data_IF_395149889938
#
_entry.id   IF_395149889938
#
_cell.length_a   1.000
_cell.length_b   1.000
_cell.length_c   1.000
_cell.angle_alpha   90.00
_cell.angle_beta   90.00
_cell.angle_gamma   90.00
#
_symmetry.space_group_name_H-M   'P 1'
#
loop_
_entity.id
_entity.type
_entity.pdbx_description
1 polymer ?
#
# COMPACT_ATOMS: atom_id res chain seq x y z
N UNK A 1 14.51 -25.49 -52.80
CA UNK A 1 13.17 -25.18 -51.81
C UNK A 1 13.46 -24.70 -50.80
N UNK A 2 13.05 -23.54 -50.27
CA UNK A 2 13.47 -22.36 -49.50
C UNK A 2 12.86 -22.53 -48.20
N UNK A 3 13.04 -22.95 -46.77
CA UNK A 3 13.18 -22.15 -45.84
C UNK A 3 13.49 -21.60 -45.09
N UNK A 4 13.43 -20.31 -45.50
CA UNK A 4 13.78 -18.93 -44.78
C UNK A 4 13.05 -19.01 -43.58
N UNK A 5 13.55 -19.36 -42.07
CA UNK A 5 12.27 -18.82 -40.66
C UNK A 5 12.71 -17.27 -40.46
N UNK A 6 11.66 -16.57 -40.78
CA UNK A 6 11.63 -15.46 -40.38
C UNK A 6 11.16 -15.19 -38.96
N UNK A 7 12.21 -15.04 -37.94
CA UNK A 7 11.75 -14.83 -36.99
C UNK A 7 11.01 -13.15 -36.47
N UNK A 8 9.68 -12.67 -36.23
CA UNK A 8 8.76 -12.22 -36.02
C UNK A 8 9.62 -11.75 -34.97
N UNK A 9 10.55 -10.48 -34.40
CA UNK A 9 10.33 -10.07 -33.50
C UNK A 9 9.09 -8.80 -33.31
N UNK A 10 8.26 -8.94 -32.53
CA UNK A 10 7.43 -8.31 -32.09
C UNK A 10 7.61 -7.15 -30.74
N UNK A 11 7.86 -5.94 -31.64
CA UNK A 11 8.31 -4.89 -30.23
C UNK A 11 7.13 -4.45 -30.50
N UNK A 12 6.62 -5.08 -29.09
CA UNK A 12 5.49 -4.53 -28.27
C UNK A 12 5.93 -3.14 -28.04
N UNK A 13 5.71 -1.98 -28.33
CA UNK A 13 5.47 -0.43 -27.90
C UNK A 13 4.64 -0.62 -27.08
N UNK A 14 4.93 -0.72 -25.34
CA UNK A 14 4.48 -0.42 -24.80
C UNK A 14 3.90 0.98 -24.78
N UNK A 15 2.76 1.37 -24.99
CA UNK A 15 1.69 2.73 -24.83
C UNK A 15 1.26 2.71 -23.87
N UNK A 16 2.16 3.05 -22.67
CA UNK A 16 1.78 3.61 -21.16
C UNK A 16 0.86 4.92 -21.64
N UNK A 17 0.03 4.76 -21.25
CA UNK A 17 -0.52 5.99 -20.99
C UNK A 17 0.02 7.25 -20.13
N UNK A 18 -0.39 8.35 -20.59
CA UNK A 18 0.39 9.30 -19.83
C UNK A 18 -0.06 9.66 -18.80
N UNK A 19 -0.07 9.38 -17.42
CA UNK A 19 -0.50 9.26 -16.06
C UNK A 19 -0.58 11.05 -16.11
N UNK A 20 -1.87 11.73 -15.98
CA UNK A 20 -1.96 12.62 -15.70
C UNK A 20 -1.77 13.33 -14.39
N UNK A 21 -0.58 14.33 -14.06
CA UNK A 21 -0.85 14.68 -12.66
C UNK A 21 -1.78 15.69 -12.43
N UNK A 22 -2.21 16.01 -11.60
CA UNK A 22 -3.46 16.93 -11.20
C UNK A 22 -4.97 16.55 -11.09
N UNK A 23 -5.90 15.38 -11.09
CA UNK A 23 -6.86 14.87 -11.35
C UNK A 23 -7.63 15.62 -10.83
N UNK A 24 -8.67 16.27 -11.39
CA UNK A 24 -9.71 16.97 -10.96
C UNK A 24 -10.54 16.28 -9.66
N UNK A 25 -10.38 17.11 -8.62
CA UNK A 25 -11.43 16.93 -7.69
C UNK A 25 -12.45 16.00 -7.69
N UNK A 26 -13.04 14.56 -7.41
CA UNK A 26 -13.85 13.94 -8.05
C UNK A 26 -15.33 14.30 -8.12
N UNK A 27 -15.71 15.33 -7.58
CA UNK A 27 -16.27 16.11 -7.77
C UNK A 27 -16.99 16.83 -8.29
N UNK A 28 -16.12 16.92 -9.75
CA UNK A 28 -16.18 17.99 -10.92
C UNK A 28 -16.16 19.54 -10.91
N UNK A 29 -15.87 19.78 -9.60
CA UNK A 29 -15.99 21.29 -9.47
C UNK A 29 -14.60 21.57 -9.67
N UNK A 30 -14.96 22.85 -10.59
CA UNK A 30 -13.43 23.53 -11.50
C UNK A 30 -13.03 24.82 -10.62
N UNK A 31 -13.94 24.77 -9.48
CA UNK A 31 -12.84 25.67 -8.13
C UNK A 31 -12.19 25.17 -7.07
N UNK A 32 -11.89 23.81 -7.49
CA UNK A 32 -11.16 23.62 -6.40
C UNK A 32 -9.75 22.62 -7.07
N UNK A 33 -9.14 22.52 -6.22
CA UNK A 33 -7.46 21.80 -6.72
C UNK A 33 -7.37 20.49 -5.76
N UNK A 34 -6.68 19.45 -5.74
CA UNK A 34 -6.38 18.80 -5.25
C UNK A 34 -5.25 18.87 -5.04
N UNK A 35 -4.89 18.70 -3.20
CA UNK A 35 -3.78 18.61 -2.71
C UNK A 35 -3.60 17.37 -2.01
N UNK A 36 -2.05 16.70 -2.05
CA UNK A 36 -1.33 15.77 -1.35
C UNK A 36 -1.44 16.50 0.19
N UNK A 37 -1.70 15.81 1.27
CA UNK A 37 -2.16 16.76 2.73
C UNK A 37 -1.07 15.60 3.53
N UNK A 38 -0.43 16.19 3.96
CA UNK A 38 0.44 15.38 5.32
C UNK A 38 -0.46 15.68 6.47
N UNK A 39 -1.68 15.02 6.84
CA UNK A 39 -2.07 14.70 8.39
C UNK A 39 -1.06 14.88 9.74
N UNK A 40 0.48 15.45 10.14
CA UNK A 40 1.01 15.55 10.70
C UNK A 40 2.67 15.48 10.29
N UNK A 41 3.38 16.63 10.74
CA UNK A 41 4.64 17.15 10.60
C UNK A 41 5.66 15.76 10.94
N UNK A 42 5.42 15.42 11.86
CA UNK A 42 6.23 14.29 12.56
C UNK A 42 6.29 12.60 12.04
N UNK A 43 5.35 12.53 11.10
CA UNK A 43 4.98 11.20 10.61
C UNK A 43 3.94 11.72 9.55
N UNK A 44 4.93 12.03 8.36
CA UNK A 44 3.68 12.79 7.23
C UNK A 44 2.67 11.70 6.35
N UNK A 45 1.67 11.12 7.00
CA UNK A 45 0.95 10.64 6.31
C UNK A 45 -0.48 11.41 5.03
N UNK A 46 0.45 10.82 4.28
CA UNK A 46 -0.02 11.85 2.56
C UNK A 46 -1.31 11.08 2.46
N UNK A 47 -2.65 12.20 2.54
CA UNK A 47 -3.59 12.01 1.68
C UNK A 47 -4.27 13.14 0.78
N UNK A 48 -5.02 12.46 -0.18
CA UNK A 48 -5.42 13.34 -1.22
C UNK A 48 -6.40 13.79 -0.59
N UNK A 49 -6.31 15.82 -0.31
CA UNK A 49 -7.81 16.04 0.03
C UNK A 49 -7.93 17.42 -1.33
N UNK A 50 -9.35 17.52 -1.34
CA UNK A 50 -9.92 18.71 -2.17
C UNK A 50 -10.20 19.80 -2.07
N UNK A 51 -9.25 20.84 -2.10
CA UNK A 51 -9.71 22.40 -1.20
C UNK A 51 -10.00 23.39 -2.43
N UNK A 52 -10.58 24.23 -2.04
CA UNK A 52 -10.76 25.83 -2.78
C UNK A 52 -9.53 26.34 -2.93
N UNK A 53 -9.08 26.80 -4.44
CA UNK A 53 -7.80 27.28 -4.66
C UNK A 53 -7.38 28.52 -3.27
N UNK A 54 -8.55 29.07 -2.60
CA UNK A 54 -8.53 30.19 -1.97
C UNK A 54 -7.66 29.21 -0.68
N UNK A 55 -8.00 28.38 -0.34
CA UNK A 55 -7.59 27.26 0.78
C UNK A 55 -5.85 26.99 0.48
N UNK A 56 -5.28 27.15 -0.35
CA UNK A 56 -4.56 26.12 -1.40
C UNK A 56 -3.03 26.72 -0.01
N UNK A 57 -2.93 28.49 -0.49
CA UNK A 57 -2.02 29.02 0.27
C UNK A 57 -1.96 28.63 2.02
N UNK A 58 -3.20 28.47 2.64
CA UNK A 58 -3.09 28.40 4.09
C UNK A 58 -2.47 27.13 4.19
N UNK A 59 -2.70 25.93 3.48
CA UNK A 59 -2.01 24.38 3.36
C UNK A 59 -0.57 24.43 3.30
N UNK A 60 -0.43 25.24 2.06
CA UNK A 60 1.19 24.77 1.32
C UNK A 60 2.04 26.10 2.94
N UNK A 61 1.65 27.08 3.27
CA UNK A 61 2.47 27.79 4.08
C UNK A 61 2.45 26.88 5.81
N UNK A 62 1.40 26.30 6.25
CA UNK A 62 0.90 26.27 7.52
C UNK A 62 1.27 24.74 7.72
N UNK A 63 1.12 23.63 6.45
CA UNK A 63 1.93 22.66 6.45
C UNK A 63 2.97 22.11 5.83
N UNK A 64 3.65 21.86 6.18
CA UNK A 64 5.60 22.26 5.56
C UNK A 64 6.11 20.88 4.33
N UNK A 65 4.51 19.60 4.63
CA UNK A 65 4.81 18.65 3.80
C UNK A 65 3.61 18.65 2.91
N UNK A 66 2.62 19.57 2.50
CA UNK A 66 1.48 19.45 1.74
C UNK A 66 2.25 19.87 0.14
N UNK A 67 1.31 19.44 -0.90
CA UNK A 67 1.85 19.44 -1.87
C UNK A 67 0.69 19.35 -3.05
N UNK A 68 0.98 20.15 -4.09
CA UNK A 68 -0.11 20.52 -5.12
C UNK A 68 0.00 19.22 -5.88
N UNK A 69 -1.09 18.33 -6.27
CA UNK A 69 -0.85 17.58 -6.76
C UNK A 69 -1.71 16.45 -5.95
N UNK A 70 -1.61 15.10 -6.85
CA UNK A 70 -2.28 13.99 -5.66
C UNK A 70 -0.97 13.41 -5.15
N UNK A 71 -1.41 13.01 -3.92
CA UNK A 71 0.04 12.01 -3.32
C UNK A 71 0.41 10.72 -3.87
N UNK A 72 1.38 10.78 -4.17
CA UNK A 72 2.35 9.69 -4.98
C UNK A 72 2.26 10.37 -6.98
N UNK A 73 1.74 11.47 -7.08
CA UNK A 73 1.89 11.85 -8.50
C UNK A 73 3.21 12.66 -8.69
N UNK A 74 4.36 13.02 -7.76
CA UNK A 74 5.65 13.64 -7.74
C UNK A 74 6.80 12.92 -7.19
N UNK A 75 7.96 12.92 -7.53
CA UNK A 75 9.21 11.70 -6.53
C UNK A 75 8.59 12.87 -5.11
N UNK A 76 8.82 13.27 -5.00
CA UNK A 76 8.47 14.24 -3.45
C UNK A 76 7.66 13.84 -2.55
N UNK A 77 6.06 12.93 -3.49
CA UNK A 77 5.09 12.25 -2.60
C UNK A 77 5.11 11.11 -2.90
N UNK A 78 5.74 10.03 -3.55
CA UNK A 78 5.71 9.07 -3.15
C UNK A 78 6.30 8.09 -2.05
N UNK A 79 5.26 7.26 -1.59
CA UNK A 79 5.53 6.44 -0.50
C UNK A 79 5.65 5.30 -0.50
N UNK A 80 6.99 4.91 0.35
CA UNK A 80 7.18 3.12 0.44
C UNK A 80 5.94 2.09 0.68
N UNK A 81 4.67 2.43 0.48
CA UNK A 81 3.44 1.83 0.56
C UNK A 81 3.36 1.65 1.84
N UNK A 82 2.38 0.19 2.19
CA UNK A 82 2.05 -0.34 3.59
C UNK A 82 2.18 -1.46 3.23
N UNK A 83 3.12 -2.18 4.84
CA UNK A 83 3.76 -3.73 5.24
C UNK A 83 2.34 -3.95 5.81
N UNK A 84 2.10 -5.26 6.10
CA UNK A 84 0.88 -6.05 7.07
C UNK A 84 1.26 -7.41 6.91
N UNK A 85 0.66 -7.80 7.77
CA UNK A 85 0.86 -9.53 7.48
C UNK A 85 -0.30 -9.58 7.15
N UNK A 86 -0.60 -10.41 6.35
CA UNK A 86 -2.06 -10.72 5.83
C UNK A 86 -2.88 -11.92 5.73
N UNK A 87 -1.67 -13.17 5.43
CA UNK A 87 -2.07 -14.78 5.63
C UNK A 87 -1.66 -15.43 6.55
N UNK A 88 -1.74 -16.40 6.80
CA UNK A 88 -0.83 -17.87 7.23
C UNK A 88 -1.46 -19.02 7.09
N UNK A 89 -0.84 -20.08 6.89
CA UNK A 89 -1.46 -21.47 6.88
C UNK A 89 -0.87 -22.80 7.13
N UNK A 90 -1.08 -23.66 7.24
CA UNK A 90 -0.74 -24.88 7.99
C UNK A 90 -1.61 -26.35 6.97
N UNK A 91 -0.26 -27.25 6.93
CA UNK A 91 -0.79 -28.71 6.77
C UNK A 91 -0.03 -29.12 7.27
N UNK A 92 -0.51 -30.95 7.49
CA UNK A 92 0.35 -31.80 7.35
C UNK A 92 0.67 -33.31 6.35
N UNK A 93 1.71 -33.24 6.11
CA UNK A 93 1.60 -35.01 5.67
C UNK A 93 0.49 -35.83 5.89
N UNK A 94 -0.30 -36.37 4.89
CA UNK A 94 -0.82 -37.44 5.17
C UNK A 94 0.15 -38.72 5.68
N UNK A 95 0.21 -39.30 6.84
CA UNK A 95 0.47 -40.15 7.36
C UNK A 95 0.38 -41.53 6.75
N UNK A 96 1.39 -42.15 5.62
CA UNK A 96 1.15 -43.22 4.62
C UNK A 96 0.28 -44.46 5.92
N UNK A 97 0.10 -44.30 7.41
CA UNK A 97 -0.13 -45.31 7.69
C UNK A 97 -0.58 -44.89 9.55
N UNK A 98 -1.33 -45.75 9.85
CA UNK A 98 -2.16 -45.06 11.54
C UNK A 98 -0.64 -45.59 12.53
N UNK A 99 -0.27 -44.03 13.59
CA UNK A 99 0.99 -44.49 13.80
C UNK A 99 0.40 -44.33 15.49
N UNK A 100 0.57 -45.29 16.14
CA UNK A 100 0.11 -45.00 17.48
C UNK A 100 1.23 -44.88 18.70
N UNK A 101 1.11 -44.05 19.95
CA UNK A 101 2.33 -43.96 21.18
C UNK A 101 1.65 -43.58 22.03
N UNK A 102 2.43 -44.09 23.32
CA UNK A 102 2.19 -43.51 24.62
C UNK A 102 2.07 -42.15 25.06
N UNK A 103 1.09 -42.11 25.72
CA UNK A 103 0.87 -40.38 26.00
C UNK A 103 1.76 -39.90 27.30
N UNK A 104 2.37 -41.12 27.88
CA UNK A 104 3.15 -40.37 29.41
C UNK A 104 4.63 -40.54 28.61
N UNK A 105 4.74 -41.14 27.23
CA UNK A 105 6.21 -41.40 26.73
C UNK A 105 6.01 -41.27 25.31
N UNK A 106 5.97 -40.51 24.68
CA UNK A 106 5.71 -39.92 23.09
C UNK A 106 6.94 -40.80 22.69
N UNK A 107 7.96 -41.03 22.74
CA UNK A 107 9.27 -41.44 21.88
C UNK A 107 9.18 -43.13 22.04
N UNK A 108 7.88 -43.56 22.37
CA UNK A 108 7.74 -45.21 22.60
C UNK A 108 5.83 -45.34 21.80
N UNK A 109 6.51 -46.23 20.65
CA UNK A 109 5.01 -46.68 19.90
C UNK A 109 4.11 -47.94 20.49
N UNK A 110 2.93 -47.48 20.22
CA UNK A 110 2.16 -48.87 20.40
C UNK A 110 1.61 -49.15 19.62
N UNK A 111 1.93 -49.06 18.77
CA UNK A 111 1.33 -49.70 17.21
C UNK A 111 1.91 -51.17 17.18
N UNK A 112 1.24 -52.45 16.81
CA UNK A 112 -0.35 -51.59 16.87
C UNK A 112 -0.83 -51.95 18.01
N UNK A 113 -1.92 -51.20 18.32
CA UNK A 113 -2.72 -50.71 19.53
C UNK A 113 -2.56 -52.11 20.32
N UNK A 114 -1.62 -51.72 21.50
CA UNK A 114 -2.06 -53.03 22.32
C UNK A 114 -3.77 -52.58 23.08
N UNK A 115 -4.47 -53.43 22.42
CA UNK A 115 -5.87 -53.59 23.13
C UNK A 115 -6.03 -52.78 24.02
N UNK A 116 -6.74 -51.45 23.55
CA UNK A 116 -7.21 -50.46 24.70
C UNK A 116 -8.90 -51.30 25.21
N UNK A 117 -8.76 -52.44 25.92
CA UNK A 117 -9.84 -52.99 26.38
C UNK A 117 -10.53 -52.09 26.66
N UNK A 118 -11.85 -51.81 26.49
CA UNK A 118 -13.12 -51.07 27.13
C UNK A 118 -13.19 -51.24 28.58
N UNK A 119 -12.69 -52.44 29.60
CA UNK A 119 -12.47 -52.58 30.43
C UNK A 119 -10.82 -52.15 31.50
N UNK A 120 -10.39 -51.38 30.73
CA UNK A 120 -9.38 -51.00 31.54
C UNK A 120 -9.64 -49.08 31.01
N UNK A 121 -9.75 -48.17 32.12
CA UNK A 121 -10.25 -47.41 31.82
C UNK A 121 -8.98 -45.95 31.83
N UNK A 122 -7.97 -46.26 31.60
CA UNK A 122 -6.75 -46.01 31.19
C UNK A 122 -6.13 -46.19 29.80
N UNK A 123 -6.45 -45.68 28.49
CA UNK A 123 -5.29 -46.16 27.58
C UNK A 123 -4.77 -45.09 27.13
N UNK A 124 -3.51 -45.30 27.85
CA UNK A 124 -2.08 -44.14 27.48
C UNK A 124 -1.79 -44.11 26.35
N UNK A 125 -2.46 -44.87 25.06
CA UNK A 125 -2.32 -44.62 23.71
C UNK A 125 -3.09 -43.86 22.68
N UNK A 126 -2.26 -43.01 22.11
CA UNK A 126 -2.81 -41.69 21.73
C UNK A 126 -2.41 -42.68 19.61
N UNK A 127 -3.30 -42.44 19.16
CA UNK A 127 -3.06 -42.78 17.45
C UNK A 127 -3.21 -41.64 16.49
N UNK A 128 -2.25 -41.27 15.30
CA UNK A 128 -2.86 -40.81 14.28
C UNK A 128 -3.76 -41.46 13.63
N UNK A 129 -4.81 -40.75 13.08
CA UNK A 129 -5.99 -41.27 11.87
C UNK A 129 -5.47 -42.04 10.99
N UNK A 130 -5.78 -42.99 10.35
CA UNK A 130 -6.16 -43.42 8.89
C UNK A 130 -7.14 -42.91 8.43
N UNK A 131 -8.20 -42.01 8.75
CA UNK A 131 -9.76 -41.95 8.36
C UNK A 131 -9.41 -40.48 8.41
N UNK A 132 -9.19 -39.50 8.24
CA UNK A 132 -9.54 -37.93 9.04
C UNK A 132 -10.01 -37.95 10.32
N UNK A 133 -9.46 -38.80 11.28
CA UNK A 133 -10.05 -38.72 12.34
C UNK A 133 -9.76 -37.35 13.00
N UNK A 134 -10.63 -36.67 14.49
CA UNK A 134 -10.48 -35.96 15.26
C UNK A 134 -8.77 -35.25 15.86
N UNK A 135 -7.81 -36.50 15.37
CA UNK A 135 -6.78 -36.25 16.11
C UNK A 135 -5.12 -35.51 14.98
N UNK A 136 -6.29 -35.71 13.78
CA UNK A 136 -5.29 -35.45 12.38
C UNK A 136 -6.22 -33.75 12.04
N UNK A 137 -5.94 -33.14 12.68
CA UNK A 137 -6.67 -31.56 12.22
C UNK A 137 -5.38 -30.83 12.20
N UNK A 138 -5.48 -30.22 11.34
CA UNK A 138 -4.40 -28.95 11.01
C UNK A 138 -5.14 -27.52 11.54
N UNK A 139 -4.64 -27.22 13.05
CA UNK A 139 -4.89 -26.19 13.88
C UNK A 139 -4.66 -25.22 13.62
N UNK A 140 -5.21 -23.95 13.63
CA UNK A 140 -4.62 -22.78 13.64
C UNK A 140 -5.40 -21.45 14.80
N UNK A 141 -5.18 -20.82 15.55
CA UNK A 141 -5.81 -19.74 16.11
C UNK A 141 -4.86 -18.27 15.41
N UNK A 142 -5.74 -17.17 15.36
CA UNK A 142 -5.26 -16.20 15.23
C UNK A 142 -6.26 -15.01 15.10
N UNK A 143 -5.65 -13.63 15.22
CA UNK A 143 -6.50 -12.64 15.45
C UNK A 143 -6.41 -12.17 14.40
N UNK A 144 -7.79 -11.53 13.23
CA UNK A 144 -7.82 -10.84 11.89
C UNK A 144 -9.04 -10.64 11.35
N UNK A 145 -8.86 -9.94 10.28
CA UNK A 145 -10.11 -9.12 10.10
C UNK A 145 -9.63 -8.22 8.11
N UNK A 146 -11.00 -8.24 8.03
CA UNK A 146 -11.01 -7.93 6.03
C UNK A 146 -11.21 -6.77 6.51
N UNK A 147 -10.42 -5.23 5.75
CA UNK A 147 -10.27 -4.11 5.64
C UNK A 147 -10.78 -3.79 4.71
N UNK A 148 -11.72 -2.55 4.34
CA UNK A 148 -12.57 -1.93 2.77
C UNK A 148 -11.46 -1.15 1.98
N UNK A 149 -11.03 -0.44 2.93
CA UNK A 149 -9.88 0.92 2.67
C UNK A 149 -8.55 0.44 3.50
N UNK A 150 -7.54 1.25 2.32
CA UNK A 150 -5.83 1.21 2.91
C UNK A 150 -5.94 1.91 4.36
N UNK A 151 -6.73 3.19 4.27
CA UNK A 151 -6.92 4.07 5.77
C UNK A 151 -7.31 3.34 6.64
N UNK A 152 -8.10 2.27 7.05
CA UNK A 152 -8.17 0.89 8.06
C UNK A 152 -6.74 0.68 8.61
N UNK A 153 -6.14 0.19 7.60
CA UNK A 153 -4.69 -0.27 8.16
C UNK A 153 -3.63 0.66 9.30
N UNK A 154 -4.30 1.94 9.16
CA UNK A 154 -3.96 2.79 9.84
C UNK A 154 -3.83 2.26 11.42
N UNK A 155 -5.06 1.62 11.70
CA UNK A 155 -5.86 1.28 12.93
C UNK A 155 -4.95 0.00 13.69
N UNK A 156 -4.31 -0.20 12.79
CA UNK A 156 -3.13 -1.54 13.27
C UNK A 156 -2.93 -1.66 14.74
N UNK A 157 -2.52 -0.32 15.03
CA UNK A 157 -1.57 -0.34 16.81
C UNK A 157 -2.93 0.09 17.62
N UNK A 158 -4.00 0.21 17.49
CA UNK A 158 -5.28 0.40 18.14
C UNK A 158 -5.80 -1.06 18.49
N UNK A 159 -5.66 -1.11 19.95
CA UNK A 159 -6.25 -2.66 20.84
C UNK A 159 -7.78 -2.46 20.31
N UNK A 160 -8.53 -1.60 20.07
CA UNK A 160 -10.22 -1.55 19.66
C UNK A 160 -10.40 -2.01 17.94
N UNK A 161 -9.45 -1.82 17.46
CA UNK A 161 -9.36 -2.42 16.21
C UNK A 161 -9.43 -4.10 15.82
N UNK A 162 -8.89 -4.70 16.97
CA UNK A 162 -8.42 -6.28 17.12
C UNK A 162 -9.85 -6.82 18.16
N UNK A 163 -10.87 -5.72 18.73
CA UNK A 163 -11.86 -6.49 19.11
C UNK A 163 -12.79 -7.70 18.49
N UNK A 164 -12.90 -8.57 18.95
CA UNK A 164 -13.73 -9.54 18.87
C UNK A 164 -13.21 -10.54 17.61
N UNK A 165 -11.95 -10.00 16.70
CA UNK A 165 -11.05 -10.82 15.95
C UNK A 165 -10.70 -11.98 15.78
N UNK A 166 -10.80 -12.69 17.03
CA UNK A 166 -10.20 -14.28 17.44
C UNK A 166 -11.12 -15.14 16.41
N UNK A 167 -9.95 -15.75 15.86
CA UNK A 167 -10.46 -17.07 14.65
C UNK A 167 -9.71 -18.54 15.26
N UNK A 168 -10.17 -19.60 14.60
CA UNK A 168 -9.59 -20.80 14.61
C UNK A 168 -9.87 -21.13 13.23
N UNK A 169 -9.33 -22.22 12.51
CA UNK A 169 -9.26 -22.68 11.10
C UNK A 169 -8.99 -24.05 11.56
N UNK A 170 -9.47 -24.80 10.91
CA UNK A 170 -9.20 -26.70 11.29
C UNK A 170 -9.51 -27.13 9.67
N UNK A 171 -8.66 -28.03 9.51
CA UNK A 171 -8.77 -28.99 8.18
C UNK A 171 -10.13 -29.84 7.82
N UNK A 172 -10.92 -29.87 9.48
CA UNK A 172 -12.18 -30.59 9.46
C UNK A 172 -13.00 -29.68 8.87
N UNK A 173 -14.13 -30.07 7.86
CA UNK A 173 -15.34 -29.24 7.11
C UNK A 173 -16.17 -29.24 8.29
N UNK A 174 -15.78 -30.35 8.98
CA UNK A 174 -17.23 -30.28 9.99
C UNK A 174 -17.53 -28.90 11.39
N UNK A 175 -16.11 -28.87 11.19
CA UNK A 175 -16.11 -27.98 13.00
C UNK A 175 -15.51 -26.08 12.65
N UNK A 176 -15.76 -25.65 11.75
CA UNK A 176 -16.15 -24.29 11.11
C UNK A 176 -14.96 -24.16 10.61
N UNK A 177 -14.74 -24.18 8.66
CA UNK A 177 -14.07 -23.63 8.00
C UNK A 177 -13.32 -24.10 7.39
N UNK A 178 -13.29 -25.21 7.05
CA UNK A 178 -11.60 -26.03 6.75
C UNK A 178 -11.83 -24.86 4.97
N UNK A 179 -11.03 -23.55 5.27
CA UNK A 179 -10.29 -22.93 4.16
C UNK A 179 -9.18 -23.46 3.37
N UNK A 180 -9.23 -24.77 2.72
CA UNK A 180 -8.03 -25.31 1.75
C UNK A 180 -8.03 -24.37 0.93
N UNK A 181 -6.76 -23.99 0.92
CA UNK A 181 -6.23 -23.08 -0.61
C UNK A 181 -5.63 -24.44 -1.58
N UNK A 182 -5.21 -24.03 -2.57
CA UNK A 182 -5.29 -24.79 -3.67
C UNK A 182 -3.80 -25.50 -3.51
N UNK A 183 -2.81 -25.28 -2.38
CA UNK A 183 -1.55 -26.04 -2.32
C UNK A 183 -2.13 -27.18 -1.20
N UNK A 184 -3.19 -27.17 -0.47
CA UNK A 184 -3.60 -27.80 0.59
C UNK A 184 -3.47 -27.35 2.19
N UNK A 185 -2.77 -25.99 2.12
CA UNK A 185 -3.11 -25.62 3.58
C UNK A 185 -3.99 -25.08 3.89
N UNK A 186 -4.32 -25.34 5.54
CA UNK A 186 -5.84 -24.29 6.05
C UNK A 186 -5.44 -22.65 6.19
N UNK A 187 -5.98 -22.20 5.39
CA UNK A 187 -5.35 -20.87 5.54
C UNK A 187 -6.21 -19.29 6.61
N UNK A 188 -5.56 -18.61 6.86
CA UNK A 188 -6.30 -17.23 7.28
C UNK A 188 -7.81 -16.94 6.37
N UNK A 189 -6.88 -16.71 5.25
CA UNK A 189 -7.77 -16.36 3.99
C UNK A 189 -7.33 -16.68 2.74
N UNK A 190 -7.94 -16.56 2.34
CA UNK A 190 -8.22 -16.51 0.51
C UNK A 190 -7.96 -15.54 -0.30
N UNK A 191 -8.09 -14.18 0.64
CA UNK A 191 -7.67 -12.93 -0.06
C UNK A 191 -6.80 -12.22 0.35
N UNK A 192 -5.83 -12.25 0.40
CA UNK A 192 -4.44 -12.00 1.29
C UNK A 192 -4.57 -10.49 1.07
N UNK A 193 -5.06 -9.84 0.08
CA UNK A 193 -4.62 -8.19 -0.50
C UNK A 193 -5.84 -7.58 0.60
N UNK A 194 -6.86 -7.88 0.85
CA UNK A 194 -7.70 -7.19 2.08
C UNK A 194 -7.95 -7.80 3.12
N UNK A 195 -6.99 -8.55 3.36
CA UNK A 195 -7.03 -9.38 5.26
C UNK A 195 -5.91 -8.67 5.82
N UNK A 196 -5.68 -8.52 7.05
CA UNK A 196 -4.78 -7.96 8.17
C UNK A 196 -4.72 -8.78 8.98
N UNK A 197 -3.84 -9.73 9.70
CA UNK A 197 -3.55 -10.34 10.60
C UNK A 197 -3.06 -9.91 11.94
N UNK A 198 -3.06 -10.12 13.27
CA UNK A 198 -2.79 -9.21 14.30
C UNK A 198 -1.20 -9.17 14.60
N UNK A 199 -0.22 -8.74 14.81
CA UNK A 199 0.74 -8.99 15.29
C UNK A 199 1.57 -9.87 16.62
N UNK A 200 1.73 -10.56 16.85
CA UNK A 200 1.71 -11.79 17.41
C UNK A 200 0.58 -12.43 18.16
N UNK A 201 -0.29 -12.56 16.99
CA UNK A 201 -1.66 -13.52 17.36
C UNK A 201 -1.76 -14.42 17.26
N UNK A 202 -1.08 -15.24 15.87
CA UNK A 202 -0.93 -16.15 15.05
C UNK A 202 -0.18 -17.09 16.42
N UNK A 203 -0.74 -18.42 16.17
CA UNK A 203 -0.40 -19.66 16.86
C UNK A 203 -0.98 -20.82 16.10
N UNK A 204 -0.07 -21.36 15.72
CA UNK A 204 -0.22 -23.10 15.01
C UNK A 204 0.00 -24.19 16.33
N UNK A 205 -1.00 -24.61 16.80
CA UNK A 205 -1.01 -26.19 17.37
C UNK A 205 -0.75 -27.30 16.48
N UNK A 206 0.50 -27.31 16.36
CA UNK A 206 0.70 -28.64 15.50
C UNK A 206 0.12 -30.06 16.67
N UNK A 207 -0.85 -30.31 15.96
CA UNK A 207 -1.77 -31.58 16.50
C UNK A 207 -1.04 -32.79 16.80
N UNK A 208 -1.33 -34.01 17.18
CA UNK A 208 -0.41 -35.07 17.65
C UNK A 208 0.41 -35.60 16.32
N UNK A 209 0.01 -34.90 15.36
CA UNK A 209 1.04 -35.59 14.07
C UNK A 209 2.60 -35.07 14.32
N UNK A 210 3.86 -36.22 14.34
CA UNK A 210 4.99 -36.10 14.79
C UNK A 210 6.28 -35.89 13.93
N UNK A 211 5.63 -35.32 12.66
CA UNK A 211 6.97 -35.19 11.34
C UNK A 211 5.90 -34.20 10.56
N UNK A 212 6.56 -33.56 9.32
CA UNK A 212 6.01 -33.35 7.92
C UNK A 212 5.08 -32.12 7.69
N UNK A 213 5.36 -31.75 9.09
CA UNK A 213 4.36 -30.08 9.24
C UNK A 213 4.86 -28.96 8.55
N UNK A 214 4.05 -28.05 7.41
CA UNK A 214 4.54 -27.12 6.87
C UNK A 214 3.38 -26.25 7.08
N UNK A 215 4.29 -24.94 7.25
CA UNK A 215 3.55 -23.77 7.50
C UNK A 215 4.01 -22.82 7.00
N UNK A 216 3.03 -21.47 6.71
CA UNK A 216 3.55 -20.35 6.31
C UNK A 216 3.09 -19.10 6.92
N UNK A 217 3.60 -18.25 6.89
CA UNK A 217 2.90 -17.03 6.95
C UNK A 217 3.46 -15.89 5.89
N UNK A 218 2.66 -14.86 5.46
CA UNK A 218 2.17 -14.15 4.50
C UNK A 218 2.67 -12.51 5.03
N UNK A 219 3.57 -11.78 4.70
CA UNK A 219 3.50 -10.64 4.89
C UNK A 219 3.66 -9.91 3.19
N UNK A 220 2.31 -9.10 3.50
CA UNK A 220 1.69 -8.23 2.26
C UNK A 220 2.27 -6.88 2.66
N UNK A 221 2.50 -6.19 0.86
CA UNK A 221 3.04 -5.20 0.38
C UNK A 221 1.79 -4.39 -0.55
N UNK A 222 1.87 -3.48 0.06
CA UNK A 222 -0.19 -2.35 -0.88
C UNK A 222 0.42 -1.32 -1.37
N UNK A 223 0.76 -0.80 -2.66
CA UNK A 223 1.24 0.32 -2.94
C UNK A 223 0.00 1.71 -2.43
N UNK A 224 0.26 2.42 -2.36
CA UNK A 224 -0.76 3.32 -2.36
C UNK A 224 -0.37 4.57 -2.73
N UNK A 225 0.56 4.81 -4.11
CA UNK A 225 0.53 5.66 -4.77
C UNK A 225 -0.20 5.17 -5.90
N UNK A 226 -0.30 6.76 -6.51
CA UNK A 226 -1.70 7.01 -7.66
C UNK A 226 -1.15 5.56 -8.87
N UNK A 227 -1.74 5.60 -9.35
CA UNK A 227 -1.39 4.26 -11.15
C UNK A 227 -0.31 3.42 -10.22
N UNK A 228 -0.05 3.25 -9.49
CA UNK A 228 1.04 2.24 -8.56
C UNK A 228 2.27 2.52 -8.93
N UNK A 229 2.48 4.13 -9.02
CA UNK A 229 4.01 4.32 -9.70
C UNK A 229 4.85 4.27 -8.40
N UNK A 230 6.08 4.01 -8.85
CA UNK A 230 7.19 3.58 -7.98
C UNK A 230 7.98 1.89 -8.33
N UNK A 231 9.18 2.52 -8.51
CA UNK A 231 10.34 1.15 -8.57
C UNK A 231 10.72 0.51 -7.21
N UNK A 232 10.11 -0.24 -6.24
CA UNK A 232 10.27 -0.65 -4.94
C UNK A 232 11.55 -2.13 -4.72
N UNK A 233 12.27 -1.73 -4.03
CA UNK A 233 13.18 -2.80 -3.50
C UNK A 233 12.58 -3.61 -2.31
N UNK A 234 12.65 -4.95 -2.46
CA UNK A 234 11.99 -5.72 -1.35
C UNK A 234 13.09 -6.39 -0.89
N UNK A 235 12.80 -5.98 0.90
CA UNK A 235 13.53 -6.91 1.57
C UNK A 235 13.28 -8.11 3.06
N UNK A 236 13.06 -8.62 2.67
CA UNK A 236 12.28 -9.56 3.44
C UNK A 236 13.17 -9.94 4.60
N UNK A 237 12.78 -10.25 6.03
CA UNK A 237 13.66 -11.32 6.59
C UNK A 237 12.95 -12.29 7.99
N UNK A 238 13.74 -13.11 8.05
CA UNK A 238 12.47 -13.87 8.87
C UNK A 238 14.06 -14.52 9.94
N UNK A 239 13.82 -14.74 11.24
CA UNK A 239 14.40 -15.38 12.27
C UNK A 239 13.74 -15.87 13.16
N UNK A 240 14.59 -16.58 14.34
CA UNK A 240 13.53 -17.59 15.31
C UNK A 240 14.64 -17.44 16.59
N UNK A 241 13.42 -17.66 17.75
CA UNK A 241 13.83 -17.81 18.77
C UNK A 241 13.62 -19.40 19.14
N UNK A 242 14.52 -20.26 19.84
CA UNK A 242 14.38 -21.63 19.83
C UNK A 242 14.42 -22.16 21.63
N UNK A 243 13.74 -22.66 21.67
CA UNK A 243 14.03 -23.50 23.24
C UNK A 243 15.00 -24.46 22.79
N UNK A 244 16.19 -25.05 23.93
CA UNK A 244 16.39 -26.08 24.07
C UNK A 244 16.12 -27.31 24.22
N UNK A 245 15.81 -28.18 23.94
CA UNK A 245 14.81 -29.38 24.05
C UNK A 245 16.00 -30.54 23.84
N UNK A 246 16.61 -30.93 25.54
CA UNK A 246 17.62 -32.48 25.51
C UNK A 246 18.84 -31.64 24.95
N UNK A 247 19.08 -31.16 24.94
CA UNK A 247 20.82 -30.28 24.19
C UNK A 247 20.62 -30.28 22.87
N UNK A 248 19.61 -30.29 21.68
CA UNK A 248 19.25 -30.14 20.84
C UNK A 248 18.21 -28.64 20.31
N UNK A 249 18.91 -27.58 19.47
CA UNK A 249 17.95 -26.82 19.66
C UNK A 249 16.76 -27.70 18.41
N UNK A 250 15.32 -27.14 18.60
CA UNK A 250 14.28 -27.49 18.23
C UNK A 250 14.35 -27.57 16.10
N UNK A 251 15.27 -26.37 16.22
CA UNK A 251 15.52 -26.37 14.44
C UNK A 251 16.00 -27.33 14.02
N UNK A 252 17.44 -28.01 15.02
CA UNK A 252 17.97 -29.30 14.14
C UNK A 252 17.00 -30.54 14.71
N UNK A 253 16.05 -30.46 15.57
CA UNK A 253 15.80 -31.79 15.93
C UNK A 253 14.37 -31.83 15.02
N UNK A 254 14.25 -31.00 14.33
CA UNK A 254 13.13 -30.92 13.67
C UNK A 254 13.58 -30.55 11.98
N UNK A 255 14.90 -30.85 11.62
CA UNK A 255 15.38 -30.62 10.19
C UNK A 255 14.20 -29.37 9.42
N UNK A 256 14.33 -28.24 10.34
CA UNK A 256 13.31 -27.07 9.92
C UNK A 256 14.06 -26.77 8.21
N UNK A 257 12.94 -26.91 7.16
CA UNK A 257 13.57 -26.38 5.78
C UNK A 257 12.55 -24.61 5.83
N UNK A 258 13.43 -24.06 5.09
CA UNK A 258 12.67 -23.00 4.42
C UNK A 258 12.65 -22.24 3.21
N UNK A 259 11.51 -21.72 2.59
CA UNK A 259 11.75 -21.17 1.58
C UNK A 259 11.18 -19.44 1.78
N UNK A 260 11.47 -18.79 0.92
CA UNK A 260 10.53 -17.51 0.40
C UNK A 260 10.10 -17.15 -0.51
N UNK A 261 8.86 -16.95 -0.65
CA UNK A 261 8.29 -16.82 -2.31
C UNK A 261 7.61 -15.33 -2.59
N UNK A 262 7.75 -14.55 -3.29
CA UNK A 262 7.18 -13.28 -3.90
C UNK A 262 6.56 -13.31 -4.79
N UNK A 263 5.15 -13.32 -4.88
CA UNK A 263 3.73 -12.73 -5.99
C UNK A 263 3.39 -11.51 -5.92
N UNK A 264 3.50 -10.86 -6.84
CA UNK A 264 3.66 -9.64 -7.51
C UNK A 264 2.10 -9.43 -8.36
N UNK A 265 1.12 -8.56 -8.24
CA UNK A 265 0.31 -7.90 -9.29
C UNK A 265 0.47 -6.33 -9.80
N UNK A 266 0.56 -6.22 -11.08
CA UNK A 266 0.52 -4.99 -11.54
C UNK A 266 -0.16 -4.51 -11.61
N UNK A 267 -0.32 -3.25 -12.61
CA UNK A 267 -1.26 -2.16 -13.17
C UNK A 267 -2.78 -2.96 -13.76
N UNK A 268 -2.24 -3.79 -14.27
CA UNK A 268 -3.51 -4.38 -15.20
C UNK A 268 -3.94 -5.79 -14.36
N UNK A 269 -3.79 -6.09 -13.07
CA UNK A 269 -4.13 -7.22 -12.37
C UNK A 269 -3.69 -8.36 -12.86
N UNK A 270 -2.57 -8.44 -13.96
CA UNK A 270 -1.52 -9.63 -13.74
C UNK A 270 -0.72 -10.16 -12.86
N UNK A 271 -0.77 -11.22 -12.55
CA UNK A 271 -0.14 -11.90 -11.51
C UNK A 271 1.15 -12.88 -11.26
N UNK A 272 1.86 -12.14 -11.21
CA UNK A 272 3.80 -12.62 -11.33
C UNK A 272 4.62 -13.01 -10.60
N UNK A 273 5.24 -14.00 -10.40
CA UNK A 273 6.55 -14.16 -9.22
C UNK A 273 7.61 -13.52 -9.67
N UNK A 274 8.00 -12.63 -8.32
CA UNK A 274 9.40 -11.57 -8.67
C UNK A 274 10.54 -12.22 -7.71
N UNK A 275 10.47 -13.28 -6.99
CA UNK A 275 11.23 -14.10 -6.52
C UNK A 275 10.76 -15.70 -6.01
N UNK A 276 10.92 -16.65 -6.31
CA UNK A 276 10.66 -18.27 -5.56
C UNK A 276 12.85 -18.48 -5.27
N UNK A 277 12.74 -18.79 -3.97
CA UNK A 277 14.02 -19.54 -3.47
C UNK A 277 13.69 -20.89 -3.52
N UNK A 278 14.44 -21.99 -3.51
CA UNK A 278 14.59 -23.31 -3.33
C UNK A 278 14.67 -23.77 -1.91
N UNK A 279 14.10 -24.83 -1.30
CA UNK A 279 14.02 -24.93 0.19
C UNK A 279 15.30 -25.18 0.32
N UNK A 280 15.83 -24.68 1.34
CA UNK A 280 17.34 -24.48 2.10
C UNK A 280 16.78 -25.12 3.70
N UNK A 281 18.27 -25.47 4.20
CA UNK A 281 17.90 -25.81 5.94
C UNK A 281 17.85 -24.41 6.24
N UNK A 282 17.08 -24.43 7.24
CA UNK A 282 16.89 -23.26 8.40
C UNK A 282 18.18 -23.15 9.24
N UNK A 283 18.79 -21.94 9.54
CA UNK A 283 19.97 -22.00 10.27
C UNK A 283 20.24 -22.57 11.57
N UNK A 284 20.86 -23.16 12.23
CA UNK A 284 20.59 -23.27 13.62
C UNK A 284 21.09 -22.21 14.79
N UNK A 285 21.55 -21.27 14.29
CA UNK A 285 22.27 -20.38 14.97
C UNK A 285 21.04 -19.24 14.96
N UNK A 286 21.17 -18.13 15.58
CA UNK A 286 20.34 -16.95 15.91
C UNK A 286 20.66 -16.06 14.62
N UNK A 287 20.75 -16.03 13.46
CA UNK A 287 20.96 -15.18 12.38
C UNK A 287 19.78 -14.80 11.76
N UNK A 288 19.47 -13.30 11.43
CA UNK A 288 18.37 -12.71 10.49
C UNK A 288 19.54 -13.16 8.87
N UNK A 289 17.92 -13.79 8.08
CA UNK A 289 18.14 -14.25 6.73
C UNK A 289 17.37 -13.08 6.03
N UNK A 290 18.60 -12.69 4.87
CA UNK A 290 18.25 -11.31 3.72
C UNK A 290 17.98 -12.29 2.73
N UNK A 291 17.04 -12.50 1.86
CA UNK A 291 16.43 -13.09 0.72
C UNK A 291 17.22 -11.71 -0.22
N UNK A 292 18.13 -11.77 -1.00
CA UNK A 292 17.93 -10.96 -1.96
C UNK A 292 17.11 -10.99 -3.05
N UNK A 293 16.21 -10.12 -2.68
CA UNK A 293 15.11 -9.50 -3.96
C UNK A 293 15.51 -8.58 -4.86
N UNK A 294 15.22 -8.23 -6.02
CA UNK A 294 15.13 -7.30 -7.25
C UNK A 294 13.82 -6.37 -6.48
N UNK A 295 14.38 -5.50 -7.61
CA UNK A 295 13.31 -4.47 -7.96
C UNK A 295 12.03 -4.60 -8.60
N UNK A 296 11.22 -3.92 -8.24
CA UNK A 296 9.84 -4.31 -9.16
C UNK A 296 9.30 -2.96 -9.20
N UNK A 297 8.48 -2.83 -10.42
CA UNK A 297 7.87 -1.53 -10.76
C UNK A 297 6.93 -1.44 -10.98
N UNK A 298 5.57 -0.53 -11.23
CA UNK A 298 4.47 -0.52 -11.63
C UNK A 298 3.25 -1.78 -11.06
N UNK A 299 3.79 -1.98 -9.74
CA UNK A 299 2.83 -2.74 -9.06
C UNK A 299 1.79 -2.30 -7.93
N UNK A 300 0.41 -3.13 -7.87
CA UNK A 300 -0.34 -2.41 -7.06
C UNK A 300 -0.48 -3.63 -5.44
N UNK A 301 -0.12 -4.20 -5.79
CA UNK A 301 0.40 -5.29 -4.55
C UNK A 301 1.58 -6.28 -5.03
N UNK A 302 2.24 -6.43 -3.50
CA UNK A 302 2.86 -7.96 -3.41
C UNK A 302 2.64 -8.65 -1.99
N UNK A 303 2.80 -10.10 -2.67
CA UNK A 303 2.89 -11.02 -1.19
C UNK A 303 4.44 -11.65 -1.04
N UNK A 304 4.66 -11.36 0.05
CA UNK A 304 6.25 -12.24 0.74
C UNK A 304 5.24 -13.67 1.50
N UNK A 305 5.90 -14.28 0.75
CA UNK A 305 5.22 -16.11 1.50
C UNK A 305 7.01 -16.55 1.99
N UNK A 306 6.82 -16.60 2.81
CA UNK A 306 7.92 -17.62 4.10
C UNK A 306 7.20 -18.73 4.61
N UNK A 307 7.61 -19.87 3.74
CA UNK A 307 7.68 -21.65 3.94
C UNK A 307 8.27 -21.87 4.83
N UNK A 308 8.26 -23.04 6.31
CA UNK A 308 8.61 -23.10 6.82
C UNK A 308 8.24 -24.69 7.00
N UNK A 309 8.98 -25.82 6.48
CA UNK A 309 8.70 -27.31 6.24
C UNK A 309 9.43 -28.46 7.24
N UNK A 310 8.83 -29.08 8.21
CA UNK A 310 9.73 -30.05 9.47
C UNK A 310 10.38 -31.08 7.78
N UNK A 311 11.21 -31.65 8.23
CA UNK A 311 12.31 -32.76 7.45
C UNK A 311 12.28 -33.71 7.74
N UNK A 312 12.43 -33.83 9.46
CA UNK A 312 13.17 -34.76 10.41
C UNK A 312 11.91 -36.08 10.58
N UNK A 313 13.06 -36.71 10.17
CA UNK A 313 12.00 -38.09 10.26
C UNK A 313 12.23 -38.66 12.22
N UNK A 314 12.14 -37.91 12.95
CA UNK A 314 12.12 -38.18 14.30
C UNK A 314 10.96 -37.41 15.02
N UNK A 315 10.65 -37.94 15.96
CA UNK A 315 9.84 -37.61 16.44
C UNK A 315 10.05 -36.15 17.31
N UNK A 316 8.81 -35.35 17.56
CA UNK A 316 8.87 -33.44 17.81
C UNK A 316 8.66 -33.96 19.36
N UNK A 317 9.80 -33.38 20.04
CA UNK A 317 8.73 -33.17 21.27
C UNK A 317 7.53 -32.27 21.52
N UNK A 318 7.03 -32.65 22.46
CA UNK A 318 5.48 -32.17 22.22
C UNK A 318 5.49 -30.97 23.35
N UNK A 319 6.96 -30.37 23.46
CA UNK A 319 6.51 -29.31 24.31
C UNK A 319 6.18 -27.91 23.64
N UNK A 320 4.92 -27.15 23.74
CA UNK A 320 4.50 -26.00 23.38
C UNK A 320 5.10 -24.53 23.87
N UNK A 321 5.03 -23.82 22.51
CA UNK A 321 6.05 -23.17 22.17
C UNK A 321 7.47 -23.28 21.58
N UNK A 322 8.21 -24.47 21.65
CA UNK A 322 9.04 -24.65 21.34
C UNK A 322 9.79 -24.12 19.87
N UNK A 323 9.52 -23.38 19.06
CA UNK A 323 10.11 -21.93 18.20
C UNK A 323 9.11 -20.75 18.41
N UNK A 324 9.83 -19.69 18.27
CA UNK A 324 9.20 -18.08 17.94
C UNK A 324 9.98 -18.33 16.70
N UNK A 325 8.37 -18.08 15.36
CA UNK A 325 9.11 -17.46 13.92
C UNK A 325 8.91 -16.08 14.10
N UNK A 326 10.07 -15.47 13.86
CA UNK A 326 9.81 -13.86 13.57
C UNK A 326 10.23 -13.52 12.35
N UNK A 327 9.51 -13.18 11.90
CA UNK A 327 9.11 -12.67 9.94
C UNK A 327 8.63 -11.02 10.29
N UNK A 328 9.67 -10.07 8.93
CA UNK A 328 9.41 -8.91 8.62
C UNK A 328 9.89 -8.44 7.40
N UNK A 329 8.96 -7.12 7.08
CA UNK A 329 9.61 -6.96 5.80
C UNK A 329 9.62 -5.53 5.29
N UNK A 330 10.69 -5.09 5.15
CA UNK A 330 11.22 -3.68 4.77
C UNK A 330 10.65 -3.86 3.05
N UNK A 331 10.14 -2.46 2.42
CA UNK A 331 10.16 -2.38 1.43
C UNK A 331 10.09 -0.55 1.33
N UNK A 332 11.49 -0.51 0.25
CA UNK A 332 11.78 1.03 -0.06
C UNK A 332 11.45 1.16 -1.42
N UNK A 333 11.13 2.40 -1.65
CA UNK A 333 11.16 3.25 -3.23
C UNK A 333 12.66 3.09 -3.42
N UNK A 334 13.24 3.03 -4.69
CA UNK A 334 14.17 3.76 -5.20
C UNK A 334 14.66 4.95 -5.46
N UNK A 335 15.86 5.36 -5.20
CA UNK A 335 16.53 6.79 -5.35
C UNK A 335 16.29 7.58 -7.02
N UNK A 336 16.49 6.71 -7.98
CA UNK A 336 16.36 7.04 -9.45
C UNK A 336 14.88 6.54 -9.97
N UNK A 337 13.93 7.43 -9.32
CA UNK A 337 12.18 7.38 -10.01
C UNK A 337 12.69 7.99 -11.35
N UNK A 338 11.95 8.03 -12.52
CA UNK A 338 11.50 8.81 -13.54
C UNK A 338 9.81 9.19 -12.52
N UNK A 339 10.07 10.49 -12.34
CA UNK A 339 8.64 10.85 -11.92
C UNK A 339 7.56 10.83 -13.31
N UNK A 340 5.94 10.81 -12.66
CA UNK A 340 5.22 10.94 -13.69
C UNK A 340 5.57 12.26 -13.80
N UNK A 341 4.87 12.37 -15.46
CA UNK A 341 4.91 13.72 -15.88
C UNK A 341 4.31 14.83 -15.58
N UNK A 342 4.77 15.98 -14.70
CA UNK A 342 3.70 16.57 -14.19
C UNK A 342 3.40 17.68 -15.01
N UNK A 343 1.91 17.55 -15.86
CA UNK A 343 0.96 18.35 -16.64
C UNK A 343 0.76 20.14 -16.01
N UNK A 344 1.40 19.91 -14.82
CA UNK A 344 0.87 21.46 -14.49
C UNK A 344 -0.41 22.06 -13.73
N UNK A 345 -0.44 23.09 -13.71
CA UNK A 345 -2.01 23.62 -13.36
C UNK A 345 -2.88 24.69 -14.30
N UNK A 346 -3.62 24.66 -14.57
CA UNK A 346 -4.76 25.32 -15.57
C UNK A 346 -4.98 26.11 -14.83
N UNK A 347 -5.36 27.62 -14.70
CA UNK A 347 -6.17 28.43 -14.16
C UNK A 347 -6.99 29.27 -14.57
N UNK A 348 -7.98 29.74 -14.40
CA UNK A 348 -8.82 30.96 -15.08
C UNK A 348 -8.60 31.77 -13.39
N UNK A 349 -7.99 33.26 -13.82
CA UNK A 349 -7.57 33.93 -12.56
C UNK A 349 -8.36 35.41 -13.08
N UNK A 350 -9.76 35.66 -12.68
CA UNK A 350 -10.56 36.80 -12.65
C UNK A 350 -10.31 37.96 -12.39
N UNK A 351 -10.05 39.04 -13.53
CA UNK A 351 -8.96 40.50 -13.50
C UNK A 351 -10.31 41.67 -13.63
N UNK A 352 -9.70 42.54 -12.80
CA UNK A 352 -10.55 43.71 -13.33
C UNK A 352 -9.62 44.71 -14.41
N UNK A 353 -10.51 44.79 -15.30
CA UNK A 353 -9.64 46.21 -16.61
C UNK A 353 -9.77 47.54 -16.17
N UNK A 354 -10.14 48.00 -15.13
CA UNK A 354 -9.45 48.88 -14.35
C UNK A 354 -8.54 49.27 -13.64
N UNK A 355 -7.70 49.87 -13.57
CA UNK A 355 -6.42 49.86 -12.44
C UNK A 355 -6.96 50.85 -11.27
N UNK A 356 -7.12 50.13 -10.02
CA UNK A 356 -7.17 50.88 -8.91
C UNK A 356 -8.90 50.28 -7.92
N UNK A 357 -9.43 49.57 -8.86
CA UNK A 357 -10.64 48.97 -8.22
C UNK A 357 -10.25 47.34 -7.89
N UNK A 358 -9.39 47.27 -7.36
CA UNK A 358 -9.51 45.82 -6.92
C UNK A 358 -9.84 45.20 -5.59
N UNK A 359 -11.23 45.86 -4.82
CA UNK A 359 -12.55 45.69 -4.69
C UNK A 359 -13.73 44.91 -5.34
N UNK A 360 -13.86 43.60 -6.10
CA UNK A 360 -15.11 43.06 -6.45
C UNK A 360 -15.93 42.83 -4.77
N UNK A 361 -16.33 44.04 -4.67
CA UNK A 361 -17.63 43.97 -3.46
C UNK A 361 -18.64 43.16 -3.80
N UNK A 362 -18.35 41.53 -3.78
CA UNK A 362 -19.19 40.61 -3.75
C UNK A 362 -19.61 40.47 -2.28
N UNK A 363 -20.27 41.46 -1.51
CA UNK A 363 -20.90 41.42 -0.53
C UNK A 363 -22.34 41.29 -1.12
N UNK A 364 -22.55 39.72 -1.04
CA UNK A 364 -23.91 39.22 -0.78
C UNK A 364 -25.04 39.37 -2.13
N UNK A 365 -25.01 38.43 -2.84
CA UNK A 365 -26.20 38.38 -3.28
C UNK A 365 -27.16 38.60 -4.69
N UNK A 366 -25.95 39.04 -6.10
CA UNK A 366 -25.88 39.52 -6.89
C UNK A 366 -25.44 38.85 -8.07
N UNK A 367 -26.06 39.21 -9.06
CA UNK A 367 -25.94 38.21 -10.18
C UNK A 367 -24.75 39.12 -10.81
N UNK A 368 -23.50 38.94 -10.78
CA UNK A 368 -22.49 39.70 -10.90
C UNK A 368 -21.69 39.78 -12.51
N UNK A 369 -22.56 38.58 -13.38
CA UNK A 369 -22.17 38.76 -14.83
C UNK A 369 -22.13 40.24 -15.66
N UNK A 370 -22.75 40.91 -15.40
CA UNK A 370 -22.96 42.13 -15.83
C UNK A 370 -21.89 43.45 -15.91
N UNK A 371 -20.60 43.40 -15.02
CA UNK A 371 -19.41 44.57 -15.19
C UNK A 371 -18.95 43.94 -16.64
N UNK A 372 -19.03 44.83 -17.30
CA UNK A 372 -18.40 44.49 -18.70
C UNK A 372 -16.76 44.87 -18.28
N UNK A 373 -16.20 45.21 -17.33
CA UNK A 373 -14.82 45.72 -16.97
C UNK A 373 -13.97 44.16 -16.22
N UNK A 374 -14.82 43.09 -15.61
CA UNK A 374 -14.53 41.76 -15.80
C UNK A 374 -13.74 40.95 -16.89
N UNK A 375 -12.40 40.54 -16.73
CA UNK A 375 -11.70 40.11 -17.51
C UNK A 375 -11.37 38.61 -16.90
N UNK A 376 -10.89 37.87 -17.70
CA UNK A 376 -9.95 36.25 -16.86
C UNK A 376 -9.20 36.31 -17.85
N UNK A 377 -7.86 35.88 -17.27
CA UNK A 377 -6.72 35.36 -17.31
C UNK A 377 -6.48 33.54 -17.20
N UNK A 378 -6.54 33.40 -18.40
CA UNK A 378 -5.97 31.88 -18.82
C UNK A 378 -4.39 31.77 -18.36
N UNK A 379 -4.33 30.89 -17.53
CA UNK A 379 -2.73 30.92 -17.16
C UNK A 379 -2.13 29.45 -16.71
N UNK A 380 -1.18 29.38 -17.20
CA UNK A 380 -0.64 27.48 -17.60
C UNK A 380 0.53 27.69 -16.31
N UNK A 381 0.60 26.98 -15.55
CA UNK A 381 1.97 26.85 -14.58
C UNK A 381 2.57 25.17 -15.38
N UNK A 382 3.85 24.96 -15.93
CA UNK A 382 4.56 24.23 -16.51
C UNK A 382 4.23 22.97 -15.30
N UNK A 383 4.50 22.93 -14.45
CA UNK A 383 4.64 22.31 -13.39
C UNK A 383 4.04 22.54 -11.72
N UNK A 384 3.18 21.26 -10.84
CA UNK A 384 2.42 22.00 -9.97
C UNK A 384 3.67 22.51 -9.06
N UNK A 385 4.74 22.28 -9.11
CA UNK A 385 5.72 23.41 -7.84
C UNK A 385 6.10 24.64 -8.23
N UNK A 386 5.77 24.71 -10.29
CA UNK A 386 5.48 26.30 -10.39
C UNK A 386 4.27 27.27 -9.98
N UNK A 387 3.35 26.35 -9.72
CA UNK A 387 2.15 26.99 -8.81
C UNK A 387 2.27 27.13 -7.37
N UNK A 388 2.88 26.03 -6.54
CA UNK A 388 3.29 26.46 -5.45
C UNK A 388 4.23 27.05 -5.20
N UNK A 389 5.25 27.77 -5.89
CA UNK A 389 5.60 28.77 -5.36
C UNK A 389 5.17 29.92 -5.81
N UNK A 390 4.07 29.93 -6.86
CA UNK A 390 3.45 30.99 -7.01
C UNK A 390 2.65 31.45 -6.14
N UNK A 391 1.90 30.55 -5.22
CA UNK A 391 1.56 30.56 -4.34
C UNK A 391 1.64 31.15 -2.96
N UNK A 392 2.60 30.79 -2.53
CA UNK A 392 3.96 30.74 -1.41
C UNK A 392 4.31 32.06 -1.79
N UNK A 393 4.61 32.69 -2.74
CA UNK A 393 5.44 33.76 -3.15
C UNK A 393 4.35 35.34 -2.94
N UNK A 394 3.36 34.75 -2.59
CA UNK A 394 2.36 35.79 -2.05
C UNK A 394 2.85 36.75 -0.53
N UNK A 395 3.29 38.11 -0.48
CA UNK A 395 2.98 38.16 1.20
C UNK A 395 1.33 38.31 1.76
N UNK A 396 0.99 37.53 2.27
CA UNK A 396 0.09 37.50 3.19
C UNK A 396 -0.28 39.07 4.06
N UNK A 397 -1.14 39.94 3.28
CA UNK A 397 -1.08 41.29 3.85
C UNK A 397 -1.68 41.41 5.14
N UNK A 398 -2.18 40.23 5.89
CA UNK A 398 -3.45 40.21 6.71
C UNK A 398 -2.35 40.02 8.17
N UNK A 399 -1.86 40.45 8.89
CA UNK A 399 -1.30 41.13 10.18
C UNK A 399 -2.08 40.16 11.22
N UNK A 400 -1.76 38.84 10.85
CA UNK A 400 -1.84 38.18 12.28
C UNK A 400 -3.13 37.57 13.18
N UNK A 401 -3.87 37.08 11.67
CA UNK A 401 -5.01 36.30 12.15
C UNK A 401 -4.86 35.02 10.94
N UNK A 402 -5.03 33.73 11.59
CA UNK A 402 -4.68 32.62 10.95
C UNK A 402 -5.59 32.00 9.99
N UNK A 403 -6.63 33.22 9.22
CA UNK A 403 -6.97 32.65 7.85
C UNK A 403 -6.42 33.40 7.13
N UNK A 404 -5.86 33.11 6.52
CA UNK A 404 -4.44 34.47 5.63
C UNK A 404 -5.82 34.54 4.15
N UNK A 405 -6.15 35.88 4.41
CA UNK A 405 -6.48 36.32 2.92
C UNK A 405 -5.25 36.25 1.88
N UNK A 406 -4.81 35.35 1.72
CA UNK A 406 -4.79 35.23 0.13
C UNK A 406 -6.24 35.57 -0.77
N UNK A 407 -6.10 36.99 -0.70
CA UNK A 407 -7.21 38.30 -0.81
C UNK A 407 -8.25 38.63 -1.55
N UNK A 408 -9.22 37.42 -1.76
CA UNK A 408 -10.60 38.13 -2.06
C UNK A 408 -10.84 37.28 -3.63
N UNK A 409 -9.88 37.52 -4.63
CA UNK A 409 -9.85 37.27 -5.64
C UNK A 409 -9.56 35.65 -5.80
N UNK A 410 -8.86 34.75 -5.37
CA UNK A 410 -8.89 33.61 -5.80
C UNK A 410 -10.18 32.81 -5.32
N UNK A 411 -11.39 33.37 -4.71
CA UNK A 411 -12.61 31.99 -4.40
C UNK A 411 -13.11 32.10 -5.66
N UNK A 412 -12.25 33.07 -6.88
CA UNK A 412 -13.97 32.58 -8.17
C UNK A 412 -12.24 32.02 -9.01
N UNK A 413 -11.06 31.53 -8.61
CA UNK A 413 -10.38 30.92 -9.26
C UNK A 413 -11.05 29.32 -9.72
N UNK A 414 -10.76 28.72 -11.04
CA UNK A 414 -11.39 27.95 -11.77
C UNK A 414 -10.15 27.25 -12.74
N UNK A 415 -10.57 26.18 -12.66
CA UNK A 415 -9.49 25.47 -13.82
C UNK A 415 -9.95 25.75 -15.15
N UNK A 416 -9.34 25.27 -16.09
CA UNK A 416 -10.01 25.34 -17.77
C UNK A 416 -9.08 24.22 -18.25
N UNK A 417 -9.96 23.31 -18.93
CA UNK A 417 -9.61 22.30 -19.86
C UNK A 417 -8.71 21.95 -21.48
N UNK A 418 -8.68 21.12 -22.09
CA UNK A 418 -7.83 21.21 -23.49
C UNK A 418 -9.11 21.75 -24.27
N UNK A 419 -10.62 21.35 -23.58
CA UNK A 419 -11.60 21.71 -24.51
C UNK A 419 -12.44 22.73 -24.22
N UNK A 420 -12.27 23.57 -23.05
CA UNK A 420 -12.69 24.77 -22.72
C UNK A 420 -11.68 25.75 -21.94
N UNK A 421 -11.93 26.62 -22.84
CA UNK A 421 -10.68 27.92 -22.53
C UNK A 421 -11.69 28.80 -21.49
N UNK A 422 -10.82 29.87 -20.40
CA UNK A 422 -11.36 30.76 -19.13
C UNK A 422 -12.55 31.08 -19.56
N UNK A 423 -12.58 31.74 -20.97
CA UNK A 423 -13.95 32.29 -21.24
C UNK A 423 -15.26 31.45 -21.67
N UNK A 424 -15.09 30.30 -21.60
CA UNK A 424 -16.27 28.86 -21.83
C UNK A 424 -16.32 29.08 -20.44
N UNK A 425 -15.27 28.40 -19.41
CA UNK A 425 -15.29 27.93 -18.56
C UNK A 425 -16.35 29.27 -17.27
N UNK A 426 -15.72 30.71 -17.59
CA UNK A 426 -16.19 31.33 -16.62
C UNK A 426 -17.20 32.43 -16.90
N UNK A 427 -17.15 32.76 -18.51
CA UNK A 427 -18.85 33.52 -19.15
C UNK A 427 -18.05 34.90 -19.22
N UNK A 428 -16.20 35.23 -18.49
CA UNK A 428 -16.00 36.33 -18.93
C UNK A 428 -15.22 36.67 -20.04
N UNK A 429 -15.04 37.71 -20.75
CA UNK A 429 -14.10 37.52 -21.74
C UNK A 429 -12.11 37.50 -21.43
N UNK A 430 -12.01 36.80 -22.34
CA UNK A 430 -9.73 36.37 -21.72
C UNK A 430 -9.35 37.55 -21.83
N UNK A 431 -8.68 37.82 -20.88
CA UNK A 431 -7.53 39.06 -20.98
C UNK A 431 -5.99 38.64 -22.06
N UNK A 432 -5.86 39.50 -22.57
CA UNK A 432 -4.31 39.12 -23.32
C UNK A 432 -3.36 38.96 -22.14
N UNK A 433 -2.31 38.02 -22.75
CA UNK A 433 -1.64 37.48 -21.64
C UNK A 433 -0.17 39.02 -21.25
N UNK A 434 -0.53 40.02 -21.55
CA UNK A 434 0.08 41.16 -21.26
C UNK A 434 -0.78 41.62 -20.01
N UNK A 435 -1.72 42.04 -20.08
CA UNK A 435 -2.46 42.66 -19.18
C UNK A 435 -2.88 41.59 -17.85
N UNK A 436 -2.61 40.27 -18.24
CA UNK A 436 -2.29 39.27 -17.08
C UNK A 436 -0.84 39.29 -16.16
N UNK A 437 0.07 39.62 -17.19
CA UNK A 437 1.60 39.96 -16.44
C UNK A 437 1.27 41.59 -15.38
N UNK A 438 0.80 42.76 -16.33
CA UNK A 438 0.68 43.43 -16.02
C UNK A 438 -0.22 43.67 -14.08
N UNK A 439 -0.57 42.63 -14.37
CA UNK A 439 -2.16 43.01 -13.38
C UNK A 439 -1.50 42.09 -12.40
N UNK A 440 -0.71 40.59 -12.21
CA UNK A 440 0.12 40.23 -11.69
C UNK A 440 0.98 40.96 -11.04
N UNK A 441 2.03 41.76 -12.34
CA UNK A 441 3.05 42.37 -11.19
C UNK A 441 2.14 43.55 -10.25
N UNK A 442 1.41 44.33 -10.74
CA UNK A 442 0.65 45.13 -10.38
C UNK A 442 0.26 44.60 -8.28
N UNK A 443 -0.60 43.40 -8.65
CA UNK A 443 -0.79 42.82 -7.47
C UNK A 443 0.39 42.23 -6.82
N UNK A 444 1.71 42.49 -6.73
CA UNK A 444 2.89 41.92 -6.12
C UNK A 444 3.17 40.77 -6.49
N UNK A 445 3.02 39.95 -7.57
CA UNK A 445 3.60 38.31 -7.86
C UNK A 445 5.20 38.74 -8.32
N UNK A 446 6.27 38.86 -7.35
CA UNK A 446 7.64 38.92 -7.76
C UNK A 446 7.85 38.51 -9.22
N UNK A 447 9.15 39.49 -9.38
CA UNK A 447 9.82 39.11 -10.52
C UNK A 447 10.58 38.10 -11.10
N UNK A 448 10.33 36.96 -10.20
CA UNK A 448 11.42 35.76 -9.91
C UNK A 448 10.97 34.64 -11.21
N UNK A 449 9.16 35.06 -11.46
CA UNK A 449 8.87 34.07 -12.39
C UNK A 449 8.87 34.29 -13.54
N UNK A 450 9.08 33.39 -14.52
CA UNK A 450 9.56 33.65 -16.29
C UNK A 450 8.03 33.52 -16.95
N UNK A 451 7.63 34.52 -17.29
CA UNK A 451 6.45 34.86 -17.97
C UNK A 451 6.34 34.25 -19.65
N UNK A 452 6.14 33.37 -20.03
CA UNK A 452 5.96 33.18 -21.78
C UNK A 452 4.69 33.60 -21.90
N UNK A 453 4.22 34.17 -22.61
CA UNK A 453 2.83 34.42 -23.54
C UNK A 453 2.46 33.77 -24.50
N UNK A 454 1.32 32.48 -24.90
CA UNK A 454 1.53 31.93 -25.86
C UNK A 454 -0.35 31.66 -25.94
N UNK A 455 -0.58 32.35 -27.27
CA UNK A 455 -2.06 32.00 -27.95
C UNK A 455 -3.20 32.27 -26.86
N UNK A 456 -2.76 33.86 -26.48
CA UNK A 456 -4.09 33.46 -25.07
C UNK A 456 -4.11 32.98 -23.98
N UNK A 457 -2.89 32.20 -23.71
CA UNK A 457 -2.50 31.99 -22.72
C UNK A 457 -1.39 32.56 -21.70
N UNK A 458 -1.34 32.80 -20.77
CA UNK A 458 0.41 32.97 -19.94
C UNK A 458 0.39 31.85 -19.42
N UNK A 459 1.27 31.69 -19.98
CA UNK A 459 2.53 30.51 -19.39
C UNK A 459 3.33 31.11 -18.07
N UNK A 460 3.61 30.06 -17.13
CA UNK A 460 4.43 30.38 -15.63
C UNK A 460 4.96 29.54 -15.82
N UNK A 461 6.82 29.71 -15.75
CA UNK A 461 7.53 28.49 -15.71
C UNK A 461 7.89 28.34 -14.13
N UNK A 462 8.56 27.20 -13.94
CA UNK A 462 9.26 27.19 -12.50
C UNK A 462 10.44 28.05 -12.94
N UNK A 463 11.06 28.23 -11.46
CA UNK A 463 12.43 29.52 -11.17
C UNK A 463 13.98 28.34 -11.45
#
# INVERSE_FOLDING_TARGET
>A
MNKVTLALLFIFAIFSAPVRAGNICGDNKLNKITICHAGSENNPHFVNICVDFSAVHGHLKNHSHDSVGECGSSAESLSDGIVYACNAGIKHEKPNSRVCYLRTNPAVSCNPSISCSPETSSCDCICSGTSDGPNNVDFMKYSGRIFADNEELENIGDENFWAGTSQAKTSIAIHNSGSIDGEGFVVATHTPENYVLRNNSLSFELGSELHGTEYFVDLCWKNINKDFAGKFEFTPKYSFKNKQLFGQTYVDSAEILTRTDIECTDEDDYIFNLFDEALSIFPSQMSELFPQVGSVDGVSFCRVRHYFKEDSKTFRPWNLNAIEVITSLEVKLTEDQVTPVDEGVKLCHPISAIPGNTNGSTNGNGNGNNDPSLQVCQVQFVTSLAYEQFVLDHEDSSNGNSNSSYSVNHNDDSRFTDSLNCGETTGLPVASPLACIEKFTADGYHSNHVFIPNGGTLIILEN
#
